data_IF_480110492299
#
_entry.id   IF_480110492299
#
_cell.length_a   1.000
_cell.length_b   1.000
_cell.length_c   1.000
_cell.angle_alpha   90.00
_cell.angle_beta   90.00
_cell.angle_gamma   90.00
#
_symmetry.space_group_name_H-M   'P 1'
#
loop_
_entity.id
_entity.type
_entity.pdbx_description
1 polymer ?
#
# COMPACT_ATOMS: atom_id res chain seq x y z
N UNK A 1 -36.91 5.24 22.93
CA UNK A 1 -35.43 5.02 23.59
C UNK A 1 -35.28 4.11 22.49
N UNK A 2 -34.07 4.61 21.67
CA UNK A 2 -33.56 3.25 20.77
C UNK A 2 -32.29 3.44 21.08
N UNK A 3 -32.26 1.51 21.47
CA UNK A 3 -30.97 1.27 21.71
C UNK A 3 -29.62 0.94 20.59
N UNK A 4 -29.08 2.31 21.02
CA UNK A 4 -27.58 1.82 19.79
C UNK A 4 -27.17 0.50 19.82
N UNK A 5 -27.68 -0.38 19.29
CA UNK A 5 -26.41 -1.17 19.06
C UNK A 5 -25.41 -1.16 18.52
N UNK A 6 -24.45 -0.91 19.48
CA UNK A 6 -22.97 -0.96 19.47
C UNK A 6 -22.31 -2.09 18.77
N UNK A 7 -21.93 -2.30 17.58
CA UNK A 7 -21.68 -3.44 16.75
C UNK A 7 -19.99 -3.56 17.58
N UNK A 8 -20.11 -4.28 18.48
CA UNK A 8 -18.17 -4.94 18.84
C UNK A 8 -17.98 -5.52 17.57
N UNK A 9 -17.28 -5.52 17.12
CA UNK A 9 -16.43 -6.35 16.39
C UNK A 9 -15.55 -7.33 17.05
N UNK A 10 -15.86 -8.75 17.60
CA UNK A 10 -15.36 -9.62 18.29
C UNK A 10 -14.13 -9.86 17.21
N UNK A 11 -12.73 -9.23 17.31
CA UNK A 11 -11.99 -10.19 16.77
C UNK A 11 -11.16 -11.26 17.39
N UNK A 12 -11.71 -12.56 16.71
CA UNK A 12 -11.17 -13.59 17.52
C UNK A 12 -9.71 -14.20 17.78
N UNK A 13 -8.76 -14.45 18.58
CA UNK A 13 -7.48 -14.27 18.38
C UNK A 13 -7.34 -15.58 17.79
N UNK A 14 -5.84 -14.83 16.63
CA UNK A 14 -5.36 -16.12 15.96
C UNK A 14 -3.80 -16.20 16.38
N UNK A 15 -3.64 -17.57 16.41
CA UNK A 15 -2.44 -17.75 17.15
C UNK A 15 -1.14 -18.23 16.16
N UNK A 16 -1.47 -17.94 14.83
CA UNK A 16 -0.61 -17.73 13.77
C UNK A 16 0.30 -16.56 13.85
N UNK A 17 1.33 -16.44 13.70
CA UNK A 17 2.24 -15.37 13.81
C UNK A 17 1.84 -14.55 12.35
N UNK A 18 1.09 -13.76 12.46
CA UNK A 18 0.83 -12.59 11.91
C UNK A 18 1.10 -11.72 12.29
N UNK A 19 1.94 -11.13 11.71
CA UNK A 19 1.73 -8.94 12.26
C UNK A 19 0.68 -8.32 12.10
N UNK A 20 -0.17 -8.18 12.97
CA UNK A 20 -1.46 -7.86 13.05
C UNK A 20 -1.68 -6.36 14.49
N UNK A 21 -1.62 -5.34 13.89
CA UNK A 21 -1.85 -4.14 14.83
C UNK A 21 -3.64 -3.83 15.22
N UNK A 22 -3.19 -3.68 16.34
CA UNK A 22 -4.76 -3.01 16.74
C UNK A 22 -4.63 -1.62 15.96
N UNK A 23 -5.70 -1.37 15.30
CA UNK A 23 -6.20 -0.30 14.58
C UNK A 23 -7.26 0.80 15.48
N UNK A 24 -6.20 1.96 15.89
CA UNK A 24 -7.25 3.12 16.22
C UNK A 24 -8.06 3.89 15.42
N UNK A 25 -9.44 3.16 15.38
CA UNK A 25 -10.33 4.09 13.83
C UNK A 25 -10.07 5.65 14.22
N UNK A 26 -9.97 6.35 15.11
CA UNK A 26 -9.86 7.63 15.63
C UNK A 26 -8.89 8.20 14.64
N UNK A 27 -7.75 7.70 14.07
CA UNK A 27 -6.91 8.38 13.60
C UNK A 27 -6.57 8.24 11.99
N UNK A 28 -7.22 8.86 11.37
CA UNK A 28 -7.64 8.64 9.53
C UNK A 28 -6.30 8.61 9.02
N UNK A 29 -5.13 8.36 9.64
CA UNK A 29 -3.98 8.07 8.79
C UNK A 29 -2.98 7.37 9.20
N UNK A 30 -3.54 6.36 10.43
CA UNK A 30 -2.70 5.36 10.92
C UNK A 30 -3.14 4.23 10.81
N UNK A 31 -3.38 3.92 9.06
CA UNK A 31 -3.51 2.33 9.17
C UNK A 31 -2.81 0.92 10.04
N UNK A 32 -3.55 -0.08 9.98
CA UNK A 32 -3.01 -0.72 10.94
C UNK A 32 -1.86 -1.42 9.84
N UNK A 33 -1.04 -1.95 10.74
CA UNK A 33 0.41 -2.48 10.03
C UNK A 33 -0.12 -4.09 10.11
N UNK A 34 0.50 -4.68 9.05
CA UNK A 34 0.99 -4.13 7.54
C UNK A 34 -0.26 -3.90 6.80
N UNK A 35 -0.16 -3.33 5.97
CA UNK A 35 -1.13 -2.82 5.09
C UNK A 35 -0.54 -2.85 3.68
N UNK A 36 -1.16 -3.14 2.75
CA UNK A 36 -1.34 -3.50 1.53
C UNK A 36 -2.25 -2.13 0.78
N UNK A 37 -1.56 -1.01 0.56
CA UNK A 37 -2.63 -0.04 -0.32
C UNK A 37 -2.34 0.72 -1.45
N UNK A 38 -3.46 0.90 -2.57
CA UNK A 38 -3.13 1.46 -3.60
C UNK A 38 -3.60 2.73 -4.03
N UNK A 39 -2.49 3.85 -4.26
CA UNK A 39 -3.30 5.13 -4.47
C UNK A 39 -3.22 5.45 -5.93
N UNK A 40 -4.39 5.74 -6.72
CA UNK A 40 -4.58 5.93 -7.95
C UNK A 40 -5.51 6.88 -8.63
N UNK A 41 -4.57 7.72 -9.42
CA UNK A 41 -5.12 9.07 -9.69
C UNK A 41 -4.58 10.18 -10.73
N UNK A 42 -4.69 10.56 -11.38
CA UNK A 42 -3.57 11.63 -12.28
C UNK A 42 -2.22 12.01 -11.89
N UNK A 43 -1.11 12.91 -12.89
CA UNK A 43 -0.25 13.65 -11.77
C UNK A 43 -1.11 14.39 -11.19
N UNK A 44 -0.06 15.52 -10.73
CA UNK A 44 -0.58 16.65 -9.29
C UNK A 44 -2.14 16.30 -8.63
N UNK A 45 -2.71 15.60 -8.13
CA UNK A 45 -3.49 15.10 -7.80
C UNK A 45 -3.39 15.18 -5.66
N UNK A 46 -2.37 15.03 -5.55
CA UNK A 46 -1.70 14.60 -4.49
C UNK A 46 -1.40 13.70 -3.38
N UNK A 47 -1.30 12.40 -4.49
CA UNK A 47 -0.76 11.11 -3.90
C UNK A 47 0.24 10.96 -3.28
N UNK A 48 1.29 11.85 -3.37
CA UNK A 48 2.97 11.73 -2.58
C UNK A 48 2.01 12.78 -1.26
N UNK A 49 1.05 13.95 -1.16
CA UNK A 49 0.59 14.41 0.02
C UNK A 49 0.07 13.49 0.98
N UNK A 50 -0.70 12.35 0.46
CA UNK A 50 -1.35 11.33 1.16
C UNK A 50 -0.50 10.70 1.51
N UNK A 51 1.18 10.06 0.99
CA UNK A 51 2.04 9.52 1.27
C UNK A 51 2.77 9.83 2.57
N UNK A 52 3.25 11.36 2.41
CA UNK A 52 3.60 12.08 3.71
C UNK A 52 2.84 12.25 4.64
N UNK A 53 1.58 12.43 4.49
CA UNK A 53 0.88 12.41 5.22
C UNK A 53 0.53 11.36 6.98
N UNK A 54 0.55 9.68 6.04
CA UNK A 54 0.55 8.07 6.32
C UNK A 54 2.61 8.61 7.12
N UNK A 55 3.18 8.99 6.67
CA UNK A 55 4.51 8.68 7.33
C UNK A 55 4.53 9.36 8.02
N UNK A 56 3.88 10.71 8.53
CA UNK A 56 4.39 11.73 9.22
C UNK A 56 3.41 11.36 10.88
N UNK A 57 1.61 10.43 10.45
CA UNK A 57 1.18 10.52 11.33
C UNK A 57 1.21 8.63 12.02
N UNK A 58 2.11 7.96 11.15
CA UNK A 58 2.26 6.22 11.53
C UNK A 58 3.19 6.56 12.98
N UNK A 59 1.96 5.26 13.62
CA UNK A 59 2.86 5.31 15.18
C UNK A 59 2.72 4.06 15.52
N UNK A 60 3.42 2.91 15.44
CA UNK A 60 5.07 3.57 15.83
C UNK A 60 5.55 3.47 14.14
N UNK A 61 6.46 4.44 13.71
CA UNK A 61 6.75 4.77 12.66
C UNK A 61 7.74 3.74 11.77
N UNK A 62 8.00 3.85 10.57
CA UNK A 62 8.52 2.76 10.05
C UNK A 62 9.92 2.83 10.35
N UNK A 63 10.78 1.82 9.93
CA UNK A 63 11.93 1.42 10.62
C UNK A 63 13.33 1.48 9.30
N UNK A 64 12.57 0.89 8.41
CA UNK A 64 12.72 0.90 7.21
C UNK A 64 11.91 1.30 6.05
N UNK A 65 12.61 3.08 5.14
CA UNK A 65 11.47 2.62 3.91
C UNK A 65 12.61 2.37 2.18
N UNK A 66 11.93 1.74 1.97
CA UNK A 66 12.39 1.30 0.00
C UNK A 66 11.69 2.10 -0.36
N UNK A 67 12.14 3.00 -1.40
CA UNK A 67 11.55 3.49 -2.32
C UNK A 67 11.99 3.17 -3.90
N UNK A 68 11.19 2.28 -4.34
CA UNK A 68 11.23 1.26 -5.58
C UNK A 68 10.59 2.49 -6.80
N UNK A 69 11.57 3.33 -7.67
CA UNK A 69 11.01 4.21 -8.94
C UNK A 69 11.96 4.09 -10.00
N UNK A 70 11.16 4.08 -10.99
CA UNK A 70 11.89 4.24 -12.31
C UNK A 70 13.21 5.49 -12.49
N UNK A 71 12.47 6.16 -11.79
CA UNK A 71 13.82 7.89 -11.83
C UNK A 71 14.48 7.90 -10.50
N UNK A 72 15.64 7.28 -9.52
CA UNK A 72 16.12 7.19 -8.26
C UNK A 72 16.23 9.01 -8.40
N UNK A 73 16.97 9.82 -8.70
CA UNK A 73 17.35 11.50 -9.29
C UNK A 73 15.36 12.11 -9.09
N UNK A 74 14.49 11.66 -8.68
CA UNK A 74 13.49 11.97 -8.45
C UNK A 74 13.51 12.73 -6.75
N UNK A 75 13.12 14.23 -6.85
CA UNK A 75 13.31 15.18 -6.11
C UNK A 75 12.35 14.85 -4.96
N UNK A 76 11.14 14.32 -5.20
CA UNK A 76 9.85 14.10 -4.50
C UNK A 76 10.55 13.66 -3.16
N UNK A 77 11.03 12.73 -2.88
CA UNK A 77 11.12 12.32 -1.45
C UNK A 77 12.21 12.29 -0.65
N UNK A 78 12.87 13.73 -1.46
CA UNK A 78 14.19 13.84 -0.80
C UNK A 78 14.66 14.28 0.72
N UNK A 79 13.25 14.82 0.90
CA UNK A 79 13.29 15.06 3.10
C UNK A 79 13.25 13.54 3.86
N UNK A 80 12.75 12.44 3.01
CA UNK A 80 12.38 10.90 3.86
C UNK A 80 13.76 10.44 3.64
N UNK A 81 14.47 10.02 4.82
CA UNK A 81 15.17 9.55 5.07
C UNK A 81 15.01 7.64 4.70
N UNK A 82 15.24 7.01 3.30
CA UNK A 82 14.48 6.12 2.70
C UNK A 82 15.65 5.37 1.49
N UNK A 83 16.00 4.39 1.27
CA UNK A 83 16.42 3.54 0.48
C UNK A 83 16.02 3.71 -0.78
N UNK A 84 16.64 4.54 -1.87
CA UNK A 84 16.13 4.12 -3.36
C UNK A 84 16.37 3.20 -4.05
N UNK A 85 15.93 2.57 -5.14
CA UNK A 85 15.85 0.92 -5.38
C UNK A 85 15.28 0.76 -6.81
N UNK A 86 15.90 0.91 -7.96
CA UNK A 86 15.91 0.32 -9.09
C UNK A 86 14.72 -0.71 -9.76
N UNK A 87 15.11 -1.59 -8.38
CA UNK A 87 14.83 -2.97 -8.62
C UNK A 87 14.65 -3.31 -7.19
N UNK A 88 12.86 -3.96 -7.13
CA UNK A 88 12.68 -4.49 -5.63
C UNK A 88 13.42 -5.78 -4.73
N UNK A 89 13.78 -5.30 -4.05
CA UNK A 89 14.94 -6.12 -3.19
C UNK A 89 13.95 -7.63 -3.05
N UNK A 90 15.07 -8.61 -3.01
CA UNK A 90 14.75 -10.24 -2.88
C UNK A 90 14.36 -10.36 -1.44
N UNK A 91 13.45 -10.82 -1.37
CA UNK A 91 12.97 -10.99 0.76
C UNK A 91 13.95 -11.37 1.01
N UNK A 92 14.82 -12.36 0.57
CA UNK A 92 15.90 -12.48 1.58
C UNK A 92 16.83 -11.50 2.17
N UNK A 93 16.90 -9.97 1.27
CA UNK A 93 17.19 -9.04 2.12
C UNK A 93 16.32 -8.08 3.23
N UNK A 94 14.90 -8.42 3.51
CA UNK A 94 14.06 -8.02 4.56
C UNK A 94 14.16 -9.06 5.68
N UNK A 95 14.49 -8.20 6.81
CA UNK A 95 14.09 -8.83 8.08
C UNK A 95 13.16 -8.29 8.49
N UNK A 96 12.22 -9.43 8.96
CA UNK A 96 10.68 -9.61 9.27
C UNK A 96 10.27 -9.26 10.65
N UNK A 97 11.70 -8.84 11.89
CA UNK A 97 11.64 -7.91 13.15
C UNK A 97 11.92 -6.77 12.98
N UNK A 98 12.14 -5.92 11.50
CA UNK A 98 12.50 -4.57 10.99
C UNK A 98 10.78 -4.21 10.54
N UNK A 99 10.13 -3.35 11.12
CA UNK A 99 9.03 -2.10 10.52
C UNK A 99 8.84 -2.09 9.21
N UNK A 100 9.06 -2.59 7.94
CA UNK A 100 9.27 -2.18 6.54
C UNK A 100 8.02 -1.02 5.81
N UNK A 101 8.47 -0.11 5.46
CA UNK A 101 7.59 0.19 4.04
C UNK A 101 8.03 0.18 2.57
N UNK A 102 7.38 -0.25 1.51
CA UNK A 102 7.68 -0.46 0.17
C UNK A 102 6.98 0.55 -0.30
N UNK A 103 7.20 1.74 -0.94
CA UNK A 103 6.74 2.63 -1.57
C UNK A 103 6.90 2.09 -3.52
N UNK A 104 6.17 1.61 -3.75
CA UNK A 104 6.08 1.41 -5.45
C UNK A 104 5.58 2.69 -6.00
N UNK A 105 6.68 3.49 -6.89
CA UNK A 105 5.98 4.84 -7.56
C UNK A 105 5.68 4.74 -8.56
N UNK A 106 4.66 4.75 -9.23
CA UNK A 106 4.36 5.37 -10.77
C UNK A 106 5.11 4.23 -11.89
N UNK A 107 4.90 2.88 -10.99
CA UNK A 107 6.30 1.95 -11.73
C UNK A 107 4.57 1.21 -12.62
N UNK A 108 5.12 1.44 -13.92
CA UNK A 108 4.03 0.43 -15.40
C UNK A 108 4.69 -1.34 -15.13
N UNK A 109 3.31 -2.00 -14.54
CA UNK A 109 3.92 -3.43 -14.43
C UNK A 109 4.25 -4.09 -15.52
N UNK A 110 3.69 -3.40 -16.81
CA UNK A 110 3.92 -4.66 -17.99
C UNK A 110 5.21 -4.03 -18.48
N UNK A 111 5.85 -3.30 -17.88
CA UNK A 111 7.04 -3.44 -18.26
C UNK A 111 8.20 -3.34 -17.57
N UNK A 112 7.68 -4.10 -16.46
CA UNK A 112 8.75 -5.28 -14.98
C UNK A 112 9.16 -6.21 -15.98
N UNK A 113 10.58 -6.93 -15.80
CA UNK A 113 10.65 -7.91 -16.09
C UNK A 113 10.25 -9.05 -15.26
N UNK A 114 10.21 -9.88 -15.97
CA UNK A 114 9.68 -11.61 -15.21
C UNK A 114 9.63 -11.63 -13.83
N UNK A 115 10.58 -11.62 -13.28
CA UNK A 115 11.25 -11.86 -12.11
C UNK A 115 10.94 -10.62 -11.54
N UNK A 116 10.91 -9.58 -11.38
CA UNK A 116 10.33 -8.44 -10.61
C UNK A 116 8.80 -8.41 -10.89
N UNK A 117 7.97 -8.89 -11.65
CA UNK A 117 6.77 -8.73 -11.39
C UNK A 117 6.22 -10.26 -10.71
N UNK A 118 6.51 -11.53 -10.99
CA UNK A 118 6.53 -12.15 -9.63
C UNK A 118 6.87 -11.96 -8.11
N UNK A 119 7.80 -11.12 -8.22
CA UNK A 119 8.51 -10.57 -6.97
C UNK A 119 7.25 -9.72 -6.27
N UNK A 120 6.93 -8.87 -7.05
CA UNK A 120 5.54 -7.92 -6.53
C UNK A 120 4.64 -8.73 -6.21
N UNK A 121 4.30 -10.01 -7.26
CA UNK A 121 3.12 -10.57 -7.02
C UNK A 121 3.00 -11.26 -5.46
N UNK A 122 4.85 -11.38 -4.99
CA UNK A 122 4.70 -12.20 -3.73
C UNK A 122 4.56 -11.21 -2.78
N UNK A 123 4.84 -10.03 -2.83
CA UNK A 123 4.88 -9.16 -1.74
C UNK A 123 3.61 -9.15 -1.50
N UNK A 124 3.14 -8.68 -2.63
CA UNK A 124 1.55 -8.62 -2.24
C UNK A 124 0.61 -9.70 -1.61
N UNK A 125 0.70 -10.61 -1.98
CA UNK A 125 0.43 -12.03 -1.20
C UNK A 125 0.60 -12.56 -0.29
N UNK A 126 2.10 -12.50 -0.03
CA UNK A 126 2.32 -13.56 1.07
C UNK A 126 3.40 -12.77 2.03
N UNK A 127 4.10 -11.82 1.22
CA UNK A 127 5.37 -11.08 1.84
C UNK A 127 4.76 -10.38 2.51
N UNK A 128 4.18 -9.48 2.69
CA UNK A 128 3.50 -8.56 3.41
C UNK A 128 3.21 -8.59 4.71
N UNK A 129 2.59 -9.79 5.07
CA UNK A 129 1.98 -10.33 6.26
C UNK A 129 2.96 -11.03 7.09
N UNK A 130 4.01 -12.06 6.22
CA UNK A 130 4.88 -12.57 7.01
C UNK A 130 6.40 -11.99 7.28
N UNK A 131 6.55 -10.62 6.58
CA UNK A 131 7.50 -10.29 6.55
C UNK A 131 7.83 -8.80 7.63
N UNK A 132 7.06 -8.43 8.02
CA UNK A 132 6.51 -7.20 8.35
C UNK A 132 6.36 -5.65 7.72
N UNK A 133 6.08 -6.01 6.39
CA UNK A 133 6.11 -5.18 5.60
C UNK A 133 4.81 -4.27 4.50
N UNK A 134 4.61 -3.11 4.98
CA UNK A 134 3.42 -2.00 4.31
C UNK A 134 3.84 -1.78 3.08
N UNK A 135 2.67 -1.72 2.14
CA UNK A 135 3.18 -1.63 0.66
C UNK A 135 2.42 -0.17 0.30
N UNK A 136 3.13 0.49 -0.55
CA UNK A 136 2.22 1.79 -1.21
C UNK A 136 2.61 1.39 -2.58
N UNK A 137 1.32 0.93 -3.28
CA UNK A 137 1.47 1.36 -4.91
C UNK A 137 0.81 2.36 -5.52
N UNK A 138 1.83 3.45 -5.98
CA UNK A 138 0.69 4.91 -6.78
C UNK A 138 0.80 4.20 -8.17
N UNK A 139 -0.21 4.86 -8.89
CA UNK A 139 -0.45 4.56 -10.61
C UNK A 139 -1.28 6.26 -11.59
N UNK A 140 -1.03 6.11 -11.91
CA UNK A 140 -1.95 7.60 -12.82
C UNK A 140 -3.23 7.04 -13.35
N UNK A 141 -3.39 5.67 -13.59
CA UNK A 141 -4.52 4.93 -14.02
C UNK A 141 -4.74 3.85 -13.47
N UNK A 142 -5.73 3.56 -12.77
CA UNK A 142 -6.14 2.69 -12.18
C UNK A 142 -6.80 1.07 -12.74
N UNK A 143 -6.97 1.80 -13.98
CA UNK A 143 -7.15 0.26 -15.36
C UNK A 143 -5.67 -0.19 -15.17
N UNK A 144 -4.74 0.18 -15.11
CA UNK A 144 -2.88 -0.42 -15.22
C UNK A 144 -2.76 -1.25 -14.40
N UNK A 145 -3.62 -1.34 -12.92
CA UNK A 145 -3.33 -2.49 -12.16
C UNK A 145 -3.74 -3.58 -12.07
N UNK A 146 -2.75 -4.41 -11.50
CA UNK A 146 -2.96 -5.89 -12.43
C UNK A 146 -4.15 -6.03 -11.17
N UNK A 147 -5.16 -7.25 -11.82
CA UNK A 147 -6.19 -8.25 -11.23
C UNK A 147 -5.98 -8.75 -9.66
N UNK A 148 -4.37 -8.94 -9.50
CA UNK A 148 -3.89 -10.14 -8.77
C UNK A 148 -3.59 -8.97 -7.08
N UNK A 149 -2.92 -7.81 -7.67
CA UNK A 149 -2.77 -6.66 -6.80
C UNK A 149 -3.79 -6.03 -6.42
N UNK A 150 -4.80 -5.55 -7.18
CA UNK A 150 -6.25 -5.32 -6.44
C UNK A 150 -7.18 -6.03 -5.79
N UNK A 151 -7.09 -7.18 -5.60
CA UNK A 151 -7.32 -8.32 -4.72
C UNK A 151 -6.97 -8.41 -3.70
N UNK A 152 -5.62 -8.31 -3.78
CA UNK A 152 -4.94 -8.21 -2.75
C UNK A 152 -4.64 -7.35 -1.77
N UNK A 153 -4.83 -5.62 -2.38
CA UNK A 153 -5.23 -4.33 -1.63
C UNK A 153 -5.94 -4.53 -0.37
N UNK A 154 -5.58 -3.94 0.83
CA UNK A 154 -6.14 -3.48 1.76
C UNK A 154 -6.78 -2.45 1.48
N UNK A 155 -6.41 -1.08 1.25
CA UNK A 155 -7.09 0.07 1.46
C UNK A 155 -6.42 0.33 -0.29
N UNK A 156 -7.78 1.15 -0.53
CA UNK A 156 -7.48 1.90 -1.74
C UNK A 156 -8.47 2.97 -2.05
N UNK A 157 -7.10 4.53 -2.23
CA UNK A 157 -7.48 5.57 -2.54
C UNK A 157 -7.54 6.30 -3.99
N UNK A 158 -8.78 6.57 -3.95
CA UNK A 158 -9.10 6.92 -5.82
C UNK A 158 -9.32 9.00 -5.92
N UNK A 159 -8.71 9.32 -7.16
CA UNK A 159 -8.78 10.40 -7.10
C UNK A 159 -10.17 10.96 -8.04
N UNK A 160 -10.91 11.90 -7.59
CA UNK A 160 -12.23 11.99 -8.96
C UNK A 160 -11.55 12.38 -10.14
N UNK A 161 -11.30 11.16 -11.04
CA UNK A 161 -10.89 11.43 -12.49
C UNK A 161 -11.78 10.84 -13.63
N UNK A 162 -12.97 10.19 -13.06
CA UNK A 162 -13.78 9.36 -14.42
C UNK A 162 -15.15 9.86 -14.28
N UNK A 163 -15.61 9.69 -15.49
CA UNK A 163 -16.90 9.75 -15.97
C UNK A 163 -17.41 8.37 -15.15
N UNK A 164 -19.05 8.36 -15.32
CA UNK A 164 -19.93 7.44 -14.17
C UNK A 164 -19.43 5.91 -15.32
N UNK A 165 -19.22 5.64 -16.57
CA UNK A 165 -19.02 4.40 -16.44
C UNK A 165 -17.78 3.81 -16.25
N UNK A 166 -16.77 4.58 -15.92
CA UNK A 166 -15.64 4.15 -15.60
C UNK A 166 -15.35 4.18 -13.97
N UNK A 167 -16.33 4.54 -13.40
CA UNK A 167 -16.12 4.56 -11.44
C UNK A 167 -17.53 3.00 -11.67
N UNK A 168 -18.06 2.80 -12.69
CA UNK A 168 -18.73 1.44 -12.57
C UNK A 168 -18.15 0.44 -12.94
N UNK A 169 -16.86 0.26 -13.71
CA UNK A 169 -16.06 -0.40 -13.95
C UNK A 169 -15.49 -0.31 -13.07
N UNK A 170 -14.75 0.63 -12.19
CA UNK A 170 -13.46 0.34 -11.20
C UNK A 170 -14.19 -0.49 -10.15
N UNK A 171 -15.76 -0.18 -10.10
CA UNK A 171 -16.43 -0.57 -8.34
C UNK A 171 -16.37 -2.35 -8.89
N UNK A 172 -16.91 -2.97 -9.78
CA UNK A 172 -16.58 -4.10 -10.04
C UNK A 172 -15.21 -4.87 -10.50
N UNK A 173 -14.12 -3.86 -10.72
CA UNK A 173 -13.02 -4.22 -10.54
C UNK A 173 -12.40 -4.43 -9.63
N UNK A 174 -12.75 -3.64 -8.29
CA UNK A 174 -12.06 -3.57 -6.92
C UNK A 174 -13.30 -4.06 -5.93
N UNK A 175 -14.10 -4.73 -6.03
CA UNK A 175 -15.25 -4.89 -5.54
C UNK A 175 -15.74 -4.24 -4.48
N UNK A 176 -15.84 -3.15 -4.82
CA UNK A 176 -16.27 -2.20 -4.21
C UNK A 176 -17.70 -1.11 -4.21
#
# INVERSE_FOLDING_TARGET
MTSKLKNKLIVLPNDDKHFHEECDYNDLCNFPHPFRMVLAGPPNVGKTNVIYNILLHKKPPFERIIIFHNDPSTVEYQNIDAEYVEELPPIAEMDANVRSLILIEDVDYKNLNKNQRSLLDRYYGVFSTHHNISIILTAQDPFSIPANIRRMCSHLVLWKNHDLNSMAILSNRFNI
#
